data_IF_390848016664
#
_entry.id   IF_390848016664
#
_cell.length_a   1.000
_cell.length_b   1.000
_cell.length_c   1.000
_cell.angle_alpha   90.00
_cell.angle_beta   90.00
_cell.angle_gamma   90.00
#
_symmetry.space_group_name_H-M   'P 1'
#
loop_
_entity.id
_entity.type
_entity.pdbx_description
1 polymer ?
#
# COMPACT_ATOMS: atom_id res chain seq x y z
N UNK A 1 8.71 -15.63 -21.57
CA UNK A 1 9.27 -16.81 -20.88
C UNK A 1 9.11 -17.41 -19.63
N UNK A 2 8.66 -18.39 -20.20
CA UNK A 2 8.27 -19.73 -18.98
C UNK A 2 9.30 -19.46 -17.93
N UNK A 3 8.55 -19.95 -16.82
CA UNK A 3 9.62 -19.90 -15.44
C UNK A 3 10.23 -21.32 -15.70
N UNK A 4 11.25 -21.29 -15.65
CA UNK A 4 12.01 -22.50 -14.51
C UNK A 4 11.47 -23.41 -13.44
N UNK A 5 11.61 -24.26 -13.61
CA UNK A 5 10.88 -25.35 -12.46
C UNK A 5 11.73 -25.08 -11.29
N UNK A 6 13.08 -24.46 -11.25
CA UNK A 6 14.25 -23.85 -10.07
C UNK A 6 13.68 -23.57 -9.64
N UNK A 7 13.54 -21.71 -10.51
CA UNK A 7 12.77 -20.44 -9.89
C UNK A 7 11.37 -20.72 -9.23
N UNK A 8 10.24 -21.53 -9.69
CA UNK A 8 9.60 -21.78 -9.34
C UNK A 8 9.35 -22.58 -8.27
N UNK A 9 10.00 -23.06 -7.41
CA UNK A 9 10.98 -24.67 -6.75
C UNK A 9 11.20 -22.64 -5.02
N UNK A 10 12.36 -22.06 -5.63
CA UNK A 10 12.86 -21.14 -5.18
C UNK A 10 11.97 -20.17 -4.68
N UNK A 11 11.20 -19.36 -5.22
CA UNK A 11 10.29 -18.77 -5.43
C UNK A 11 8.39 -19.41 -4.07
N UNK A 12 8.69 -20.31 -4.39
CA UNK A 12 7.41 -21.40 -3.27
C UNK A 12 8.51 -21.44 -2.30
N UNK A 13 9.67 -21.77 -1.67
CA UNK A 13 10.40 -21.84 -0.53
C UNK A 13 9.97 -20.37 0.00
N UNK A 14 10.26 -19.21 -0.48
CA UNK A 14 10.45 -18.28 -0.06
C UNK A 14 8.67 -17.45 0.49
N UNK A 15 7.63 -17.69 -0.57
CA UNK A 15 6.10 -17.81 -0.06
C UNK A 15 6.22 -18.46 1.49
N UNK A 16 6.48 -19.65 1.68
CA UNK A 16 6.06 -20.72 2.42
C UNK A 16 6.29 -19.58 4.08
N UNK A 17 8.13 -18.92 3.31
CA UNK A 17 8.96 -18.30 4.72
C UNK A 17 8.22 -17.20 5.45
N UNK A 18 7.40 -16.45 3.83
CA UNK A 18 6.93 -15.33 4.16
C UNK A 18 5.40 -15.85 5.35
N UNK A 19 4.51 -16.64 4.72
CA UNK A 19 3.79 -17.24 4.82
C UNK A 19 3.55 -17.70 6.82
N UNK A 20 4.77 -18.22 7.09
CA UNK A 20 4.67 -18.58 8.39
C UNK A 20 5.18 -17.41 9.40
N UNK A 21 6.09 -16.40 8.92
CA UNK A 21 5.89 -15.22 9.72
C UNK A 21 4.55 -14.47 9.60
N UNK A 22 4.25 -14.25 8.71
CA UNK A 22 2.73 -13.35 9.08
C UNK A 22 1.83 -14.24 9.58
N UNK A 23 1.54 -15.50 9.55
CA UNK A 23 0.71 -16.16 10.63
C UNK A 23 1.21 -16.00 12.33
N UNK A 24 2.27 -15.74 12.01
CA UNK A 24 2.39 -15.43 13.94
C UNK A 24 3.09 -16.32 14.61
N UNK A 25 3.09 -18.06 14.09
CA UNK A 25 3.87 -18.35 14.44
C UNK A 25 5.27 -18.54 15.36
N UNK A 26 6.06 -17.21 15.02
CA UNK A 26 7.07 -16.96 15.43
C UNK A 26 6.69 -15.49 16.91
N UNK A 27 6.01 -15.29 16.68
CA UNK A 27 5.47 -13.90 17.53
C UNK A 27 4.58 -14.86 19.08
N UNK A 28 4.14 -16.06 19.05
CA UNK A 28 2.98 -16.21 20.09
C UNK A 28 4.32 -16.71 21.01
N UNK A 29 5.09 -16.63 21.21
CA UNK A 29 6.47 -16.78 22.32
C UNK A 29 6.94 -15.84 22.99
N UNK A 30 6.49 -14.45 22.18
CA UNK A 30 6.80 -13.09 22.70
C UNK A 30 5.97 -12.65 23.67
N UNK A 31 4.68 -12.28 22.55
CA UNK A 31 3.54 -11.87 23.29
C UNK A 31 3.06 -11.45 24.38
N UNK A 32 3.01 -13.26 25.28
CA UNK A 32 2.65 -13.81 26.48
C UNK A 32 3.25 -12.68 27.47
N UNK A 33 4.53 -11.54 27.41
CA UNK A 33 4.88 -11.47 28.71
C UNK A 33 4.70 -10.05 28.33
N UNK A 34 4.44 -9.11 27.67
CA UNK A 34 4.62 -8.02 27.57
C UNK A 34 2.31 -7.73 28.00
N UNK A 35 2.08 -7.97 27.14
CA UNK A 35 0.29 -8.00 26.96
C UNK A 35 -0.58 -8.02 28.38
N UNK A 36 0.67 -8.60 29.15
CA UNK A 36 -0.45 -8.45 30.77
C UNK A 36 0.39 -7.74 31.53
N UNK A 37 1.81 -6.77 31.30
CA UNK A 37 2.32 -6.31 31.90
C UNK A 37 1.90 -4.49 31.85
N UNK A 38 1.87 -3.89 30.87
CA UNK A 38 1.13 -3.26 30.22
C UNK A 38 -0.53 -2.04 30.75
N UNK A 39 -1.10 -3.25 30.85
CA UNK A 39 -2.69 -3.27 31.36
C UNK A 39 -2.71 -3.36 33.10
N UNK A 40 -1.47 -3.72 33.45
CA UNK A 40 -1.48 -4.09 34.94
C UNK A 40 -1.13 -2.95 35.96
N UNK A 41 -0.17 -2.22 35.16
CA UNK A 41 1.09 -1.40 36.01
C UNK A 41 0.45 0.23 36.45
N UNK A 42 -0.91 0.26 36.82
CA UNK A 42 -1.17 2.25 37.64
C UNK A 42 -0.55 3.07 36.27
N UNK A 43 -1.07 2.99 35.07
CA UNK A 43 -0.63 4.31 34.55
C UNK A 43 -1.31 5.92 34.82
N UNK A 44 -0.41 6.80 35.39
CA UNK A 44 -0.67 8.14 35.46
C UNK A 44 -1.43 8.63 34.64
N UNK A 45 -2.67 8.21 33.74
CA UNK A 45 -3.57 9.14 33.03
C UNK A 45 -4.10 10.34 32.83
N UNK A 46 -2.95 11.24 32.80
CA UNK A 46 -2.84 12.23 32.28
C UNK A 46 -3.23 12.15 30.88
N UNK A 47 -4.06 13.54 30.65
CA UNK A 47 -4.85 13.69 29.42
C UNK A 47 -4.09 14.24 28.18
N UNK A 48 -2.69 14.27 28.22
CA UNK A 48 -1.88 14.30 27.53
C UNK A 48 -1.30 13.01 27.00
N UNK A 49 -0.96 11.92 27.90
CA UNK A 49 -0.32 10.53 27.07
C UNK A 49 -1.76 10.08 26.60
N UNK A 50 -3.02 10.10 26.52
CA UNK A 50 -3.96 9.27 25.82
C UNK A 50 -3.89 9.33 24.58
N UNK A 51 -3.78 10.68 24.00
CA UNK A 51 -3.11 11.01 22.56
C UNK A 51 -2.35 9.86 22.10
N UNK A 52 -1.02 9.81 22.52
CA UNK A 52 -0.56 8.84 22.67
C UNK A 52 -0.80 7.30 22.02
N UNK A 53 -0.45 7.11 23.27
CA UNK A 53 -1.20 5.59 23.25
C UNK A 53 -2.70 5.43 22.60
N UNK A 54 -3.53 6.29 22.08
CA UNK A 54 -4.42 5.63 21.15
C UNK A 54 -3.48 6.32 19.65
N UNK A 55 -2.62 6.67 19.36
CA UNK A 55 -2.07 6.54 18.15
C UNK A 55 -1.09 5.30 18.09
N UNK A 56 -0.96 4.84 18.84
CA UNK A 56 0.14 4.00 19.32
C UNK A 56 -0.90 2.59 18.68
N UNK A 57 -1.97 2.47 19.53
CA UNK A 57 -2.81 1.55 19.18
C UNK A 57 -3.27 1.43 17.76
N UNK A 58 -3.62 2.29 17.25
CA UNK A 58 -4.04 2.63 16.03
C UNK A 58 -2.78 2.08 15.20
N UNK A 59 -1.50 2.56 15.47
CA UNK A 59 -0.89 2.28 14.32
C UNK A 59 -0.40 0.53 14.79
N UNK A 60 -0.69 0.07 15.31
CA UNK A 60 -0.95 -1.57 15.85
C UNK A 60 -1.67 -2.34 15.16
N UNK A 61 -2.83 -1.75 15.44
CA UNK A 61 -4.07 -2.29 14.84
C UNK A 61 -3.92 -2.26 12.86
N UNK A 62 -3.27 -1.18 12.15
CA UNK A 62 -3.17 -0.93 10.99
C UNK A 62 -1.77 -2.18 10.49
N UNK A 63 -1.02 -2.04 10.90
CA UNK A 63 0.22 -2.97 10.51
C UNK A 63 -0.59 -4.62 10.80
N UNK A 64 -1.37 -4.95 11.73
CA UNK A 64 -1.85 -6.34 11.64
C UNK A 64 -2.60 -6.29 10.76
N UNK A 65 -3.37 -5.23 10.24
CA UNK A 65 -4.79 -5.66 9.06
C UNK A 65 -3.56 -6.12 7.59
N UNK A 66 -2.96 -5.08 7.54
CA UNK A 66 -1.66 -5.04 6.45
C UNK A 66 -1.15 -6.26 6.55
N UNK A 67 -0.77 -6.73 7.52
CA UNK A 67 0.08 -8.47 7.63
C UNK A 67 -1.15 -9.58 7.25
N UNK A 68 -2.38 -9.08 7.42
CA UNK A 68 -3.27 -10.16 7.03
C UNK A 68 -3.46 -9.59 5.98
N UNK A 69 -3.96 -8.63 4.87
CA UNK A 69 -3.96 -8.37 3.47
C UNK A 69 -2.60 -9.36 3.02
N UNK A 70 -1.36 -8.85 3.07
CA UNK A 70 -0.45 -9.41 3.20
C UNK A 70 -0.71 -10.82 3.04
N UNK A 71 -1.37 -11.70 3.77
CA UNK A 71 -0.93 -13.36 3.90
C UNK A 71 -2.39 -13.75 3.04
N UNK A 72 -3.05 -13.14 2.74
CA UNK A 72 -3.95 -13.49 1.46
C UNK A 72 -3.03 -13.77 0.39
N UNK A 73 -2.58 -12.28 0.31
CA UNK A 73 -1.77 -12.66 -1.43
C UNK A 73 -0.82 -13.35 -1.22
N UNK A 74 -0.28 -13.82 -0.43
CA UNK A 74 0.86 -14.76 -0.14
C UNK A 74 0.32 -16.14 -0.21
N UNK A 75 -1.13 -16.67 0.08
CA UNK A 75 -2.12 -17.89 0.36
C UNK A 75 -2.04 -17.78 -1.27
N UNK A 76 -2.98 -16.44 -2.01
CA UNK A 76 -3.34 -16.76 -3.12
C UNK A 76 -1.94 -17.50 -3.86
N UNK A 77 -1.02 -16.31 -3.93
CA UNK A 77 0.20 -16.62 -5.20
C UNK A 77 0.52 -18.66 -4.98
N UNK A 78 0.69 -18.80 -3.44
CA UNK A 78 0.76 -20.42 -2.99
C UNK A 78 -0.51 -21.22 -3.99
N UNK A 79 -1.32 -20.93 -3.98
CA UNK A 79 -2.83 -21.42 -4.71
C UNK A 79 -2.20 -22.03 -6.34
N UNK A 80 -1.94 -20.79 -6.74
CA UNK A 80 -1.48 -20.34 -7.94
C UNK A 80 -0.38 -21.30 -8.30
N UNK A 81 0.70 -21.46 -7.59
CA UNK A 81 1.89 -22.20 -8.08
C UNK A 81 1.22 -24.01 -7.82
N UNK A 82 -0.15 -24.45 -6.60
CA UNK A 82 -0.64 -25.84 -6.66
C UNK A 82 -0.98 -26.26 -8.50
N UNK A 83 -2.19 -24.76 -8.52
CA UNK A 83 -2.68 -24.49 -9.70
C UNK A 83 -2.31 -24.66 -11.20
N UNK A 84 -0.65 -24.61 -11.06
CA UNK A 84 0.29 -24.20 -11.93
C UNK A 84 -0.28 -22.95 -13.04
N UNK A 85 -0.73 -22.15 -12.82
CA UNK A 85 -1.38 -20.46 -13.07
C UNK A 85 -0.24 -19.59 -12.72
N UNK A 86 0.78 -20.18 -11.38
CA UNK A 86 2.24 -19.11 -11.23
C UNK A 86 2.62 -18.20 -12.23
N UNK A 87 3.14 -16.88 -12.15
CA UNK A 87 3.53 -16.22 -12.90
C UNK A 87 2.59 -15.83 -14.38
N UNK A 88 1.50 -15.82 -14.70
CA UNK A 88 0.67 -15.03 -15.39
C UNK A 88 0.15 -14.46 -14.54
N UNK A 89 0.29 -13.26 -15.29
CA UNK A 89 -0.87 -12.19 -15.31
C UNK A 89 -2.22 -11.70 -14.99
N UNK A 90 -3.23 -11.42 -13.88
CA UNK A 90 -4.64 -11.53 -13.80
C UNK A 90 -5.22 -11.12 -15.13
N UNK A 91 -4.82 -9.71 -15.30
CA UNK A 91 -5.36 -8.18 -16.23
C UNK A 91 -5.08 -8.86 -17.76
N UNK A 92 -3.77 -9.46 -17.96
CA UNK A 92 -3.38 -9.41 -19.64
C UNK A 92 -3.44 -10.82 -20.37
N UNK A 93 -3.47 -11.92 -19.02
CA UNK A 93 -2.76 -13.17 -19.63
C UNK A 93 -0.87 -13.37 -19.81
N UNK A 94 -0.40 -12.75 -20.09
CA UNK A 94 0.75 -12.50 -19.90
C UNK A 94 1.90 -12.94 -18.76
N UNK A 95 3.13 -13.31 -19.36
CA UNK A 95 4.26 -13.91 -18.23
C UNK A 95 4.72 -12.62 -17.41
N UNK A 96 4.71 -13.03 -15.97
CA UNK A 96 5.28 -12.08 -15.20
C UNK A 96 7.14 -12.23 -15.04
N UNK A 97 7.51 -11.22 -15.30
CA UNK A 97 8.98 -11.50 -15.28
C UNK A 97 9.28 -11.63 -14.06
N UNK A 98 10.60 -12.66 -14.03
CA UNK A 98 10.93 -13.18 -13.06
C UNK A 98 11.75 -12.63 -11.83
N UNK A 99 12.69 -11.41 -12.24
CA UNK A 99 13.12 -10.16 -11.86
C UNK A 99 11.97 -9.70 -10.84
N UNK A 100 10.29 -9.54 -11.44
CA UNK A 100 9.46 -9.22 -10.38
C UNK A 100 8.73 -9.90 -9.22
N UNK A 101 9.23 -11.33 -9.56
CA UNK A 101 8.44 -12.52 -8.74
C UNK A 101 9.82 -12.48 -7.96
N UNK A 102 11.00 -12.55 -7.96
CA UNK A 102 12.33 -12.55 -7.11
C UNK A 102 11.84 -11.27 -5.93
N UNK A 103 12.04 -10.20 -6.82
CA UNK A 103 11.43 -8.96 -5.74
C UNK A 103 9.71 -9.01 -5.18
N UNK A 104 9.10 -9.49 -5.66
CA UNK A 104 7.92 -9.20 -5.26
C UNK A 104 7.31 -10.79 -5.36
N UNK A 105 7.29 -11.80 -4.47
CA UNK A 105 6.62 -12.90 -4.99
C UNK A 105 5.29 -13.22 -5.14
N UNK A 106 4.43 -12.72 -4.55
CA UNK A 106 3.37 -12.22 -4.60
C UNK A 106 2.77 -11.56 -5.51
N UNK A 107 3.09 -11.07 -6.46
CA UNK A 107 2.74 -9.87 -7.34
C UNK A 107 1.63 -10.71 -8.76
N UNK A 108 0.38 -10.25 -8.87
CA UNK A 108 -0.40 -11.12 -9.03
C UNK A 108 -0.69 -10.41 -10.27
N UNK A 109 0.31 -8.86 -10.64
CA UNK A 109 0.24 -8.75 -12.28
C UNK A 109 1.74 -8.22 -12.51
N UNK A 110 2.03 -7.89 -13.82
CA UNK A 110 2.48 -6.99 -14.65
C UNK A 110 3.12 -5.73 -14.17
N UNK A 111 4.14 -4.73 -14.66
CA UNK A 111 4.17 -3.37 -13.90
C UNK A 111 2.94 -2.53 -14.82
N UNK A 112 3.16 -2.84 -16.20
CA UNK A 112 2.65 -2.67 -17.18
C UNK A 112 1.08 -2.39 -16.97
N UNK A 113 0.45 -3.62 -16.53
CA UNK A 113 -0.79 -4.23 -15.93
C UNK A 113 -1.29 -3.56 -15.14
N UNK A 114 -0.08 -3.08 -14.50
CA UNK A 114 -0.45 -2.59 -12.56
C UNK A 114 -0.77 -0.72 -12.59
N UNK A 115 0.17 -0.33 -14.04
CA UNK A 115 0.57 1.04 -14.06
C UNK A 115 -1.20 1.81 -15.03
N UNK A 116 -1.54 0.83 -15.69
CA UNK A 116 -3.15 1.02 -16.55
C UNK A 116 -3.76 0.73 -15.21
N UNK A 117 -4.10 0.13 -14.40
CA UNK A 117 -4.81 0.84 -13.30
C UNK A 117 -4.96 1.25 -12.52
N UNK A 118 -3.86 1.76 -12.26
CA UNK A 118 -3.50 3.36 -11.34
C UNK A 118 -3.86 4.00 -12.06
N UNK A 119 -3.69 4.09 -13.32
CA UNK A 119 -4.28 5.33 -14.31
C UNK A 119 -5.72 5.51 -14.33
N UNK A 120 -6.09 4.37 -14.79
CA UNK A 120 -7.51 3.96 -15.15
C UNK A 120 -8.28 4.63 -13.46
N UNK A 121 -7.73 4.26 -12.62
CA UNK A 121 -8.26 4.75 -11.54
C UNK A 121 -8.27 6.25 -11.56
N UNK A 122 -7.42 7.05 -11.91
CA UNK A 122 -7.31 8.53 -11.63
C UNK A 122 -8.54 9.05 -12.65
N UNK A 123 -8.46 7.94 -13.69
CA UNK A 123 -9.68 8.74 -14.73
C UNK A 123 -11.32 7.98 -14.23
N UNK A 124 -11.65 7.42 -13.76
CA UNK A 124 -12.71 7.39 -12.87
C UNK A 124 -13.15 7.93 -11.97
N UNK A 125 -12.52 9.15 -11.39
CA UNK A 125 -12.42 9.91 -10.10
C UNK A 125 -13.42 11.18 -11.26
N UNK A 126 -14.74 11.43 -10.13
CA UNK A 126 -16.00 12.31 -10.50
C UNK A 126 -15.20 13.66 -11.12
N UNK A 127 -16.04 13.52 -12.38
CA UNK A 127 -16.03 15.25 -12.92
C UNK A 127 -15.07 16.48 -12.20
N UNK A 128 -16.03 16.53 -10.85
CA UNK A 128 -15.41 17.77 -9.78
C UNK A 128 -13.64 17.32 -9.54
N UNK A 129 -13.45 16.01 -9.04
CA UNK A 129 -12.19 15.93 -8.62
C UNK A 129 -11.50 16.04 -9.70
N UNK A 130 -11.99 15.20 -10.77
CA UNK A 130 -10.62 15.67 -11.86
C UNK A 130 -10.21 17.38 -11.83
N UNK A 131 -11.25 18.12 -12.19
CA UNK A 131 -11.43 19.31 -12.05
C UNK A 131 -10.82 20.11 -11.24
N UNK A 132 -10.92 19.69 -9.69
CA UNK A 132 -9.82 20.17 -8.84
C UNK A 132 -8.59 19.61 -8.97
N UNK A 133 -8.37 18.72 -9.60
CA UNK A 133 -6.95 17.64 -9.33
C UNK A 133 -5.92 18.72 -10.41
N UNK A 134 -6.70 18.77 -11.69
CA UNK A 134 -6.36 19.97 -12.39
C UNK A 134 -5.64 21.32 -12.13
N UNK A 135 -6.71 21.63 -11.56
CA UNK A 135 -6.74 23.54 -10.93
C UNK A 135 -5.66 23.24 -9.86
N UNK A 136 -5.25 22.15 -9.06
CA UNK A 136 -4.32 21.97 -8.28
C UNK A 136 -2.55 21.88 -8.89
N UNK A 137 -2.98 20.94 -10.00
CA UNK A 137 -1.60 20.42 -10.39
C UNK A 137 -1.14 21.85 -10.98
N UNK A 138 -1.47 22.83 -11.73
CA UNK A 138 -1.29 24.18 -11.70
C UNK A 138 -0.54 25.15 -10.86
N UNK A 139 -1.73 25.04 -9.59
CA UNK A 139 -1.06 25.45 -8.43
C UNK A 139 0.23 25.01 -7.86
N UNK A 140 0.64 23.71 -7.84
CA UNK A 140 2.18 23.53 -7.63
C UNK A 140 3.14 23.40 -8.75
N UNK A 141 2.63 23.74 -9.97
CA UNK A 141 4.01 24.11 -10.64
C UNK A 141 4.97 25.44 -10.38
N UNK A 142 6.28 25.13 -10.57
CA UNK A 142 7.18 26.14 -10.43
C UNK A 142 7.30 27.26 -10.72
N UNK A 143 6.91 27.25 -12.43
CA UNK A 143 6.74 28.46 -13.05
C UNK A 143 5.24 29.58 -12.44
N UNK A 144 4.00 28.50 -12.15
CA UNK A 144 2.69 29.46 -12.13
C UNK A 144 3.01 30.19 -10.48
N UNK A 145 3.75 29.04 -9.71
CA UNK A 145 3.99 29.91 -8.53
C UNK A 145 4.85 30.96 -8.41
N UNK A 146 5.82 30.76 -9.17
CA UNK A 146 6.90 32.60 -9.32
C UNK A 146 6.48 33.47 -10.34
N UNK A 147 5.26 33.07 -10.55
CA UNK A 147 5.10 34.21 -11.79
C UNK A 147 3.63 34.40 -11.16
N UNK A 148 2.57 34.21 -9.94
CA UNK A 148 1.62 33.81 -9.53
C UNK A 148 0.35 33.95 -10.90
N UNK A 149 0.72 33.22 -11.60
CA UNK A 149 0.07 33.82 -12.80
C UNK A 149 -1.58 32.39 -13.60
N UNK A 150 -1.70 31.62 -12.06
CA UNK A 150 -2.85 31.04 -11.76
C UNK A 150 -4.08 31.89 -12.01
N UNK A 151 -5.33 30.94 -12.31
CA UNK A 151 -6.48 31.94 -12.59
C UNK A 151 -7.54 32.42 -11.32
N UNK A 152 -7.01 31.24 -10.19
CA UNK A 152 -6.68 31.44 -8.68
C UNK A 152 -6.36 32.70 -7.80
N UNK A 153 -5.13 33.07 -8.65
CA UNK A 153 -4.49 34.53 -8.26
C UNK A 153 -5.24 35.78 -8.32
N UNK A 154 -5.68 35.48 -9.71
CA UNK A 154 -6.30 36.75 -10.78
C UNK A 154 -7.51 37.14 -9.91
N UNK A 155 -8.40 36.20 -9.72
CA UNK A 155 -9.74 36.44 -8.74
C UNK A 155 -9.67 36.69 -7.43
N UNK A 156 -8.69 35.91 -6.34
CA UNK A 156 -8.32 36.63 -5.29
C UNK A 156 -7.66 38.66 -5.06
N UNK A 157 -6.75 38.58 -6.32
CA UNK A 157 -6.70 39.50 -6.23
C UNK A 157 -7.48 40.93 -6.70
N UNK A 158 -8.87 40.64 -7.73
CA UNK A 158 -9.71 41.48 -7.99
C UNK A 158 -10.46 41.53 -7.19
N UNK A 159 -10.64 40.46 -6.05
CA UNK A 159 -11.43 40.89 -4.59
C UNK A 159 -11.19 41.39 -3.40
N UNK A 160 -9.36 41.30 -3.62
CA UNK A 160 -8.83 41.91 -2.83
C UNK A 160 -9.13 43.94 -2.96
N UNK A 161 -9.18 44.40 -4.50
CA UNK A 161 -9.24 45.16 -5.25
C UNK A 161 -10.81 46.03 -4.67
N UNK A 162 -11.73 45.25 -4.33
CA UNK A 162 -12.99 45.32 -4.23
C UNK A 162 -13.83 46.04 -3.24
N UNK A 163 -12.36 45.94 -2.18
CA UNK A 163 -13.07 46.70 -0.48
C UNK A 163 -12.16 47.86 -0.37
#
# INVERSE_FOLDING_TARGET
>A
MALTKEQTQHLYHKLLDMQKELSGEKKKTQSMTEEVGELSNGVDNHMADHGTLVTDRMTDQTVKEIDRELLEEVNHALQKIKDGTYGICEKTGQDIPYERLEAVPYARMTVEAQADIEDDLETDAPSFEREFHEQVKDLSNKETIDQKSSQTYEILDREQDSN
#
